data_IF_301090837079
#
_entry.id   IF_301090837079
#
_cell.length_a   1.000
_cell.length_b   1.000
_cell.length_c   1.000
_cell.angle_alpha   90.00
_cell.angle_beta   90.00
_cell.angle_gamma   90.00
#
_symmetry.space_group_name_H-M   'P 1'
#
loop_
_entity.id
_entity.type
_entity.pdbx_description
1 polymer ?
#
# COMPACT_ATOMS: atom_id res chain seq x y z
N UNK A 1 11.75 1.26 -7.78
CA UNK A 1 10.90 1.94 -7.32
C UNK A 1 12.08 3.07 -6.86
N UNK A 2 11.36 4.20 -6.31
CA UNK A 2 12.44 5.31 -5.72
C UNK A 2 12.53 4.90 -4.06
N UNK A 3 13.66 5.19 -3.41
CA UNK A 3 13.78 4.97 -1.69
C UNK A 3 12.91 5.21 -0.73
N UNK A 4 12.46 6.78 -1.20
CA UNK A 4 11.07 7.53 -0.81
C UNK A 4 9.73 6.80 -0.41
N UNK A 5 9.78 5.43 -1.52
CA UNK A 5 8.38 4.64 -1.56
C UNK A 5 8.71 3.91 -0.81
N UNK A 6 9.59 3.08 -0.77
CA UNK A 6 10.07 1.60 0.42
C UNK A 6 10.16 2.30 1.56
N UNK A 7 10.70 2.89 2.25
CA UNK A 7 10.86 3.73 3.36
C UNK A 7 9.28 3.96 4.17
N UNK A 8 8.32 5.19 3.10
CA UNK A 8 6.78 4.87 4.12
C UNK A 8 6.37 3.69 3.73
N UNK A 9 6.20 2.69 2.79
CA UNK A 9 5.82 2.22 2.43
C UNK A 9 4.79 1.36 3.62
N UNK A 10 5.63 0.51 4.68
CA UNK A 10 4.92 0.20 5.69
C UNK A 10 4.24 0.83 6.15
N UNK A 11 4.50 1.92 6.46
CA UNK A 11 4.05 2.60 7.74
C UNK A 11 2.49 3.98 6.84
N UNK A 12 2.34 3.78 5.87
CA UNK A 12 1.42 3.88 5.32
C UNK A 12 0.21 3.02 4.85
N UNK A 13 0.86 1.67 4.86
CA UNK A 13 -0.31 0.49 4.98
C UNK A 13 -1.11 0.05 6.27
N UNK A 14 0.19 0.04 7.39
CA UNK A 14 -0.26 0.10 8.42
C UNK A 14 -2.01 0.07 8.87
N UNK A 15 -1.81 1.42 8.99
CA UNK A 15 -3.11 1.96 9.65
C UNK A 15 -4.01 1.69 8.49
N UNK A 16 -4.21 0.82 7.45
CA UNK A 16 -5.17 0.35 6.22
C UNK A 16 -5.78 -0.98 6.95
N UNK A 17 -4.65 -1.60 7.08
CA UNK A 17 -4.90 -3.20 7.11
C UNK A 17 -4.85 -3.65 8.88
N UNK A 18 -4.42 -2.63 9.52
CA UNK A 18 -3.87 -3.10 11.50
C UNK A 18 -2.63 -3.68 10.65
N UNK A 19 -2.10 -4.16 12.43
CA UNK A 19 -0.44 -4.83 12.65
C UNK A 19 -1.38 -6.26 13.43
N UNK A 20 -1.21 -7.05 12.77
CA UNK A 20 -1.48 -8.54 13.29
C UNK A 20 -0.44 -9.74 13.57
N UNK A 21 0.08 -9.42 14.67
CA UNK A 21 0.85 -10.35 14.88
C UNK A 21 0.84 -11.59 14.96
N UNK A 22 -0.09 -12.35 14.60
CA UNK A 22 -0.85 -13.66 14.35
C UNK A 22 -1.39 -14.06 13.30
N UNK A 23 -1.38 -15.05 13.21
CA UNK A 23 -2.06 -15.86 11.83
C UNK A 23 -3.71 -15.82 11.99
N UNK A 24 -4.06 -15.55 10.79
CA UNK A 24 -6.06 -14.93 10.83
C UNK A 24 -6.07 -15.82 9.32
N UNK A 25 -7.57 -16.05 8.85
CA UNK A 25 -8.02 -16.18 7.58
C UNK A 25 -9.01 -14.60 7.63
N UNK A 26 -8.36 -14.32 5.76
CA UNK A 26 -9.23 -13.54 5.14
C UNK A 26 -10.71 -13.88 4.73
N UNK A 27 -11.04 -12.93 4.32
CA UNK A 27 -12.53 -12.76 3.78
C UNK A 27 -12.55 -14.14 3.05
N UNK A 28 -11.48 -13.97 1.96
CA UNK A 28 -11.74 -15.51 0.93
C UNK A 28 -11.35 -16.55 1.59
N UNK A 29 -10.94 -16.52 3.09
CA UNK A 29 -10.67 -17.85 3.96
C UNK A 29 -9.32 -18.48 3.69
N UNK A 30 -8.01 -17.80 3.37
CA UNK A 30 -6.79 -17.76 3.03
C UNK A 30 -6.08 -17.31 4.19
N UNK A 31 -5.12 -18.28 4.53
CA UNK A 31 -4.00 -18.06 6.00
C UNK A 31 -3.37 -16.57 5.81
N UNK A 32 -3.53 -15.30 6.17
CA UNK A 32 -2.85 -14.36 5.86
C UNK A 32 -2.28 -13.75 7.50
N UNK A 33 -1.16 -12.87 7.75
CA UNK A 33 -0.39 -12.42 8.98
C UNK A 33 0.02 -10.91 8.64
N UNK A 34 0.27 -10.28 9.82
CA UNK A 34 0.97 -8.96 10.05
C UNK A 34 -0.01 -8.35 8.93
N UNK A 35 0.44 -7.43 7.85
CA UNK A 35 -0.17 -6.10 7.60
C UNK A 35 -0.85 -6.44 6.14
N UNK A 36 -1.57 -7.09 6.57
CA UNK A 36 -2.46 -7.90 5.58
C UNK A 36 -2.00 -9.16 4.59
N UNK A 37 -0.50 -9.40 4.95
CA UNK A 37 0.27 -10.56 4.15
C UNK A 37 -0.39 -11.56 3.88
N UNK A 38 -0.71 -12.03 2.60
CA UNK A 38 -1.20 -13.55 2.27
C UNK A 38 0.26 -14.58 2.44
N UNK A 39 -0.11 -15.83 2.79
CA UNK A 39 1.06 -16.73 3.83
C UNK A 39 0.26 -18.00 3.36
N UNK A 40 -0.72 -17.78 2.41
CA UNK A 40 -0.66 -19.22 1.97
C UNK A 40 -0.51 -19.45 0.12
N UNK A 41 -0.01 -20.60 -0.05
CA UNK A 41 0.25 -21.89 0.77
C UNK A 41 0.72 -22.08 1.46
N UNK A 42 0.81 -22.93 2.48
CA UNK A 42 1.83 -23.04 3.71
C UNK A 42 3.58 -23.01 3.15
N UNK A 43 3.81 -23.05 2.02
CA UNK A 43 5.07 -23.11 2.08
C UNK A 43 5.70 -21.47 1.84
N UNK A 44 4.41 -20.39 1.91
CA UNK A 44 4.99 -19.09 2.48
C UNK A 44 5.04 -19.05 3.81
N UNK A 45 4.29 -20.09 4.47
CA UNK A 45 4.48 -19.84 6.13
C UNK A 45 6.19 -20.24 6.98
N UNK A 46 6.74 -21.21 5.75
CA UNK A 46 7.64 -22.09 6.55
C UNK A 46 9.19 -21.28 7.08
N UNK A 47 8.91 -20.43 6.13
CA UNK A 47 10.36 -19.84 5.95
C UNK A 47 10.38 -18.19 6.93
N UNK A 48 9.41 -18.05 7.70
CA UNK A 48 8.98 -16.89 8.45
C UNK A 48 9.17 -16.97 9.83
N UNK A 49 10.41 -15.88 10.76
CA UNK A 49 10.57 -16.07 12.44
C UNK A 49 9.68 -15.96 12.99
N UNK A 50 8.73 -17.61 12.98
CA UNK A 50 7.49 -17.46 14.04
C UNK A 50 8.13 -17.69 15.62
N UNK A 51 7.95 -16.78 16.66
CA UNK A 51 8.13 -16.98 17.91
C UNK A 51 6.61 -17.41 18.68
N UNK A 52 7.10 -18.04 19.82
CA UNK A 52 6.19 -18.40 20.78
C UNK A 52 5.40 -17.15 21.34
N UNK A 53 3.99 -16.69 21.62
CA UNK A 53 3.39 -15.39 22.65
C UNK A 53 4.13 -14.93 24.16
N UNK A 54 4.33 -16.24 24.15
CA UNK A 54 4.69 -16.21 25.75
C UNK A 54 5.88 -16.33 26.32
N UNK A 55 7.13 -16.96 24.91
CA UNK A 55 8.15 -16.91 25.03
C UNK A 55 8.93 -16.11 23.82
N UNK A 56 9.17 -14.51 23.52
CA UNK A 56 9.53 -13.72 22.69
C UNK A 56 11.04 -14.01 22.88
N UNK A 57 11.57 -14.12 21.15
CA UNK A 57 13.28 -14.73 21.01
C UNK A 57 13.20 -15.85 21.33
N UNK A 58 12.07 -16.91 21.69
CA UNK A 58 12.10 -18.49 21.16
C UNK A 58 11.52 -18.84 19.80
N UNK A 59 11.85 -19.22 18.84
CA UNK A 59 11.62 -19.66 17.74
C UNK A 59 10.80 -20.90 17.74
N UNK A 60 9.26 -21.01 17.04
CA UNK A 60 8.97 -22.35 16.40
C UNK A 60 9.32 -23.54 15.32
N UNK A 61 9.35 -24.45 15.53
CA UNK A 61 9.72 -25.51 14.77
C UNK A 61 8.97 -25.13 13.67
N UNK A 62 9.48 -25.92 12.28
CA UNK A 62 9.05 -25.66 10.97
C UNK A 62 7.24 -26.94 11.12
N UNK A 63 7.61 -27.99 12.33
CA UNK A 63 6.75 -28.91 12.40
C UNK A 63 4.99 -27.81 13.21
N UNK A 64 5.23 -27.23 14.14
CA UNK A 64 5.32 -25.94 15.06
C UNK A 64 3.83 -25.49 13.83
N UNK A 65 4.95 -24.73 13.21
CA UNK A 65 4.47 -23.54 12.07
C UNK A 65 3.15 -24.23 11.49
N UNK A 66 3.62 -25.49 10.52
CA UNK A 66 2.71 -26.21 10.02
C UNK A 66 1.56 -26.73 10.58
N UNK A 67 1.43 -26.88 11.84
CA UNK A 67 -0.15 -26.81 12.82
C UNK A 67 -0.43 -26.15 13.43
N UNK A 68 0.15 -24.89 13.75
CA UNK A 68 -0.61 -23.94 13.56
C UNK A 68 -0.99 -23.38 12.29
N UNK A 69 -0.61 -23.29 11.43
CA UNK A 69 -1.43 -22.62 10.23
C UNK A 69 -2.38 -23.73 10.00
N UNK A 70 -2.35 -25.23 9.89
CA UNK A 70 -3.77 -25.95 9.42
C UNK A 70 -4.26 -26.07 10.24
N UNK A 71 -4.52 -25.22 11.73
CA UNK A 71 -5.22 -24.87 12.61
C UNK A 71 -6.04 -23.93 12.24
N UNK A 72 -5.33 -23.00 12.08
CA UNK A 72 -5.88 -21.51 11.43
C UNK A 72 -6.84 -22.00 9.87
N UNK A 73 -5.92 -22.54 9.16
CA UNK A 73 -6.93 -22.68 8.01
C UNK A 73 -8.12 -23.49 8.45
N UNK A 74 -8.35 -24.70 9.02
CA UNK A 74 -9.35 -25.30 9.92
C UNK A 74 -10.46 -24.71 10.26
N UNK A 75 -10.57 -23.35 10.71
CA UNK A 75 -11.32 -22.50 10.98
C UNK A 75 -11.99 -21.49 10.13
N UNK A 76 -12.57 -22.20 9.04
CA UNK A 76 -13.45 -21.16 8.66
C UNK A 76 -14.71 -20.63 9.05
N UNK A 77 -15.40 -21.16 9.92
CA UNK A 77 -16.32 -20.77 10.98
C UNK A 77 -15.83 -19.51 11.48
N UNK A 78 -14.78 -19.44 11.68
CA UNK A 78 -13.97 -17.62 12.02
C UNK A 78 -13.70 -16.66 11.24
N UNK A 79 -13.13 -17.25 9.71
CA UNK A 79 -13.04 -16.03 8.98
C UNK A 79 -13.99 -14.72 8.67
N UNK A 80 -15.43 -14.71 8.78
CA UNK A 80 -16.15 -13.44 8.65
C UNK A 80 -16.07 -13.10 10.50
N UNK A 81 -15.36 -13.56 11.25
CA UNK A 81 -15.89 -12.75 12.42
C UNK A 81 -14.36 -11.82 12.79
N UNK A 82 -13.46 -11.83 11.66
CA UNK A 82 -12.92 -10.81 11.94
C UNK A 82 -10.93 -11.44 12.33
N UNK A 83 -9.94 -10.83 12.00
CA UNK A 83 -8.56 -11.53 12.29
C UNK A 83 -8.64 -11.36 14.14
N UNK A 84 -9.44 -10.69 14.74
CA UNK A 84 -8.73 -10.85 16.38
C UNK A 84 -9.53 -12.03 17.00
N UNK A 85 -10.59 -12.73 16.12
CA UNK A 85 -11.32 -14.45 16.58
C UNK A 85 -9.98 -14.95 16.52
N UNK A 86 -8.82 -15.02 15.97
CA UNK A 86 -7.28 -15.77 15.84
C UNK A 86 -6.85 -15.46 16.95
N UNK A 87 -6.60 -14.06 17.72
CA UNK A 87 -5.37 -14.34 18.66
C UNK A 87 -5.76 -15.61 19.63
N UNK A 88 -6.87 -16.04 20.31
CA UNK A 88 -6.72 -16.67 20.96
C UNK A 88 -6.71 -17.81 20.49
N UNK A 89 -6.90 -18.24 19.92
CA UNK A 89 -6.46 -19.86 18.97
C UNK A 89 -4.99 -20.11 18.88
N UNK A 90 -4.26 -18.95 18.50
CA UNK A 90 -2.81 -19.20 17.61
C UNK A 90 -1.67 -18.89 18.87
N UNK A 91 -0.70 -19.37 19.13
CA UNK A 91 0.61 -19.06 19.51
C UNK A 91 1.77 -18.52 19.23
N UNK A 92 1.89 -18.59 18.00
CA UNK A 92 3.02 -18.14 17.41
C UNK A 92 2.38 -16.56 16.58
N UNK A 93 3.81 -15.88 16.90
CA UNK A 93 3.76 -14.52 16.21
C UNK A 93 4.85 -14.14 15.62
N UNK A 94 4.81 -13.39 14.98
CA UNK A 94 6.01 -12.04 14.07
C UNK A 94 6.21 -11.42 15.15
N UNK A 95 8.04 -11.13 15.08
CA UNK A 95 7.90 -9.47 15.91
C UNK A 95 7.57 -8.82 14.66
N UNK A 96 7.49 -7.06 14.89
CA UNK A 96 7.46 -6.19 14.44
C UNK A 96 8.75 -6.26 13.30
N UNK A 97 9.77 -6.33 13.39
CA UNK A 97 10.91 -6.61 12.62
C UNK A 97 10.57 -7.30 11.57
N UNK A 98 10.18 -8.43 12.11
CA UNK A 98 9.61 -9.67 11.16
C UNK A 98 8.88 -9.16 10.16
N UNK A 99 7.53 -8.37 10.95
CA UNK A 99 6.43 -7.93 9.86
C UNK A 99 6.90 -7.00 8.90
N UNK A 100 7.54 -6.09 9.43
CA UNK A 100 8.48 -5.47 8.21
C UNK A 100 8.91 -6.01 7.17
N UNK A 101 10.09 -6.55 7.72
CA UNK A 101 10.27 -6.94 6.59
C UNK A 101 9.71 -8.30 5.63
N UNK A 102 8.83 -9.14 5.78
CA UNK A 102 7.71 -9.71 5.41
C UNK A 102 6.98 -8.74 4.47
N UNK A 103 6.74 -7.29 4.91
CA UNK A 103 6.10 -6.31 4.07
C UNK A 103 7.19 -5.80 2.77
N UNK A 104 8.30 -5.61 2.89
CA UNK A 104 9.26 -4.58 2.46
C UNK A 104 9.15 -6.25 0.91
N UNK A 105 9.43 -7.36 1.43
CA UNK A 105 10.14 -8.74 0.60
C UNK A 105 8.85 -9.03 -0.21
N UNK A 106 7.49 -8.38 0.23
CA UNK A 106 6.34 -8.27 -1.07
C UNK A 106 6.16 -7.66 -1.72
N UNK A 107 6.59 -6.21 -1.12
CA UNK A 107 6.66 -5.02 -2.20
C UNK A 107 7.14 -4.99 -3.00
N UNK A 108 8.70 -5.50 -3.29
CA UNK A 108 9.91 -5.65 -3.58
C UNK A 108 9.17 -6.67 -5.09
N UNK A 109 8.30 -7.81 -4.37
CA UNK A 109 8.16 -8.79 -5.34
C UNK A 109 7.08 -7.68 -6.36
N UNK A 110 6.32 -7.58 -5.56
CA UNK A 110 5.06 -6.83 -6.52
C UNK A 110 5.65 -5.88 -7.46
N UNK A 111 6.58 -4.83 -6.91
CA UNK A 111 7.23 -3.98 -7.49
C UNK A 111 7.54 -4.66 -9.01
N UNK A 112 8.46 -5.95 -8.73
CA UNK A 112 8.96 -7.04 -9.62
C UNK A 112 8.57 -7.30 -10.72
N UNK A 113 6.82 -8.05 -10.83
CA UNK A 113 5.81 -7.99 -11.36
C UNK A 113 5.18 -6.67 -11.85
N UNK A 114 5.12 -5.95 -11.80
CA UNK A 114 4.26 -4.42 -12.51
C UNK A 114 5.24 -4.24 -13.35
N UNK A 115 6.65 -4.02 -13.07
CA UNK A 115 7.68 -3.95 -14.02
C UNK A 115 8.03 -4.69 -15.10
N UNK A 116 7.17 -5.79 -15.54
CA UNK A 116 6.87 -6.77 -16.72
C UNK A 116 5.67 -5.77 -17.83
N UNK A 117 4.80 -5.37 -16.86
CA UNK A 117 3.78 -3.91 -17.79
C UNK A 117 4.23 -2.76 -17.66
N UNK A 118 4.69 -2.37 -16.89
CA UNK A 118 5.29 -0.59 -16.58
C UNK A 118 6.71 -0.57 -16.62
N UNK A 119 7.15 -0.71 -17.89
CA UNK A 119 8.64 -0.61 -18.62
C UNK A 119 9.45 0.63 -17.58
N UNK A 120 9.08 1.62 -17.74
CA UNK A 120 9.53 3.28 -17.06
C UNK A 120 9.18 3.21 -15.99
N UNK A 121 8.58 2.61 -14.90
CA UNK A 121 8.20 2.96 -13.64
C UNK A 121 9.53 2.89 -12.67
N UNK A 122 10.46 3.03 -12.87
CA UNK A 122 11.73 3.43 -12.00
C UNK A 122 11.92 4.90 -12.39
N UNK A 123 11.12 5.52 -13.09
CA UNK A 123 11.17 7.08 -13.85
C UNK A 123 9.69 7.68 -13.35
N UNK A 124 8.90 7.07 -12.86
CA UNK A 124 7.72 7.62 -12.50
C UNK A 124 7.72 8.71 -11.55
N UNK A 125 6.49 9.52 -11.23
CA UNK A 125 6.88 10.31 -9.87
C UNK A 125 6.81 8.97 -8.22
N UNK A 126 7.14 9.28 -7.24
CA UNK A 126 7.14 8.49 -6.32
C UNK A 126 5.86 8.19 -6.03
N UNK A 127 5.14 9.68 -5.37
CA UNK A 127 3.27 9.26 -5.48
C UNK A 127 2.97 8.31 -6.50
N UNK A 128 2.82 8.01 -7.52
CA UNK A 128 2.38 7.17 -8.43
C UNK A 128 2.74 6.03 -8.37
N UNK A 129 4.06 6.05 -7.91
CA UNK A 129 4.51 4.53 -7.83
C UNK A 129 4.29 3.96 -6.66
N UNK A 130 3.77 4.72 -5.23
CA UNK A 130 3.46 4.11 -4.47
C UNK A 130 1.79 3.98 -4.27
N UNK A 131 0.99 4.83 -5.29
CA UNK A 131 -0.45 4.38 -5.38
C UNK A 131 -0.27 3.15 -6.41
N UNK A 132 0.66 3.20 -7.51
CA UNK A 132 0.15 1.53 -8.27
C UNK A 132 0.23 0.74 -7.25
N UNK A 133 1.27 0.50 -6.15
CA UNK A 133 1.88 -0.85 -5.66
C UNK A 133 0.77 -0.36 -4.20
N UNK A 134 -0.01 0.62 -3.73
CA UNK A 134 -1.14 0.16 -2.97
C UNK A 134 -2.57 -0.66 -3.63
N UNK A 135 -2.25 -0.09 -4.93
CA UNK A 135 -3.22 -1.11 -6.00
C UNK A 135 -3.13 -2.17 -5.46
N UNK A 136 -1.77 -2.89 -6.19
CA UNK A 136 -1.41 -4.09 -6.11
C UNK A 136 -1.28 -4.99 -4.83
N UNK A 137 -1.16 -3.85 -3.50
CA UNK A 137 -1.23 -4.74 -2.10
C UNK A 137 -3.16 -5.19 -2.22
N UNK A 138 -3.70 -4.28 -2.25
CA UNK A 138 -5.28 -4.55 -2.22
C UNK A 138 -5.54 -5.76 -2.93
N UNK A 139 -5.45 -5.75 -4.16
CA UNK A 139 -5.86 -6.15 -5.53
C UNK A 139 -5.27 -7.10 -6.19
N UNK A 140 -4.00 -7.28 -6.01
CA UNK A 140 -2.68 -8.40 -6.57
C UNK A 140 -2.27 -7.59 -7.64
N UNK A 141 -0.73 -7.60 -7.79
CA UNK A 141 0.25 -7.18 -9.01
C UNK A 141 -0.30 -7.42 -10.21
N UNK A 142 -1.27 -8.54 -10.27
CA UNK A 142 -1.57 -8.64 -11.91
C UNK A 142 -2.76 -8.09 -12.19
N UNK A 143 -2.95 -7.30 -11.22
CA UNK A 143 -4.19 -5.99 -11.33
C UNK A 143 -4.58 -5.54 -13.22
N UNK A 144 -3.90 -4.32 -13.54
CA UNK A 144 -3.45 -4.16 -14.83
C UNK A 144 -4.46 -5.02 -15.92
N UNK A 145 -4.01 -6.18 -15.88
CA UNK A 145 -4.95 -6.86 -16.51
C UNK A 145 -6.34 -6.95 -16.98
N UNK A 146 -6.99 -6.89 -15.60
CA UNK A 146 -8.22 -6.35 -15.19
C UNK A 146 -9.11 -5.14 -15.01
N UNK A 147 -7.49 -3.81 -15.76
CA UNK A 147 -7.62 -2.42 -15.04
C UNK A 147 -7.49 -1.78 -16.53
N UNK A 148 -7.96 -2.21 -17.63
CA UNK A 148 -7.35 -1.78 -19.01
C UNK A 148 -7.21 -0.21 -19.32
N UNK A 149 -8.47 0.28 -18.78
CA UNK A 149 -8.22 2.42 -18.65
C UNK A 149 -7.17 2.97 -17.88
N UNK A 150 -6.97 2.16 -16.70
CA UNK A 150 -6.32 2.80 -15.73
C UNK A 150 -4.56 2.26 -16.19
N UNK A 151 -4.30 1.20 -16.89
CA UNK A 151 -3.26 0.42 -17.13
C UNK A 151 -2.83 1.75 -18.66
N UNK A 152 -4.04 1.43 -19.44
CA UNK A 152 -3.32 2.64 -20.50
C UNK A 152 -2.65 4.14 -20.54
N UNK A 153 -3.98 4.47 -18.97
CA UNK A 153 -3.45 5.74 -18.39
C UNK A 153 -1.79 5.59 -17.90
N UNK A 154 -1.63 4.41 -17.21
CA UNK A 154 -0.28 4.83 -16.51
C UNK A 154 0.95 4.59 -17.47
N UNK A 155 0.67 3.64 -18.49
CA UNK A 155 1.46 3.05 -19.96
C UNK A 155 1.79 4.73 -20.42
N UNK A 156 0.90 5.64 -20.68
CA UNK A 156 0.79 6.96 -21.35
C UNK A 156 1.30 7.94 -20.19
N UNK A 157 1.79 7.83 -18.92
CA UNK A 157 1.83 8.37 -17.68
C UNK A 157 0.95 9.51 -17.75
N UNK A 158 0.13 9.56 -18.36
CA UNK A 158 -1.37 10.47 -17.77
C UNK A 158 -1.93 10.35 -16.54
N UNK A 159 -1.41 10.75 -15.45
CA UNK A 159 -1.70 10.73 -14.05
C UNK A 159 -2.85 11.24 -13.85
N UNK A 160 -3.64 12.57 -14.29
CA UNK A 160 -4.79 12.73 -14.27
C UNK A 160 -6.45 11.25 -14.76
N UNK A 161 -5.64 11.05 -15.61
CA UNK A 161 -6.59 9.69 -16.19
C UNK A 161 -6.11 8.72 -14.73
N UNK A 162 -4.69 8.56 -14.61
CA UNK A 162 -4.77 7.23 -13.44
C UNK A 162 -5.61 7.58 -12.29
N UNK A 163 -5.59 8.98 -11.70
CA UNK A 163 -6.54 9.24 -11.00
C UNK A 163 -7.80 9.20 -10.74
N UNK A 164 -8.30 9.66 -12.07
CA UNK A 164 -9.75 9.53 -12.17
C UNK A 164 -10.19 8.01 -12.16
N UNK A 165 -8.91 6.91 -12.93
CA UNK A 165 -9.45 5.65 -12.90
C UNK A 165 -9.05 4.74 -12.01
N UNK A 166 -8.25 5.10 -10.74
CA UNK A 166 -7.80 4.55 -9.99
C UNK A 166 -8.91 3.72 -8.73
N UNK A 167 -10.36 4.01 -8.80
CA UNK A 167 -11.25 3.86 -7.64
C UNK A 167 -11.65 2.37 -7.84
N UNK A 168 -11.08 1.63 -6.60
CA UNK A 168 -11.42 0.12 -6.11
C UNK A 168 -12.87 0.07 -5.91
N UNK A 169 -13.62 -1.01 -6.09
CA UNK A 169 -15.05 -1.77 -5.78
C UNK A 169 -15.29 -1.20 -4.07
N UNK A 170 -16.26 -0.52 -4.20
CA UNK A 170 -16.59 -0.45 -2.12
C UNK A 170 -16.94 -1.04 -1.87
N UNK A 171 -17.98 -1.75 -2.82
CA UNK A 171 -19.32 -2.68 -2.28
C UNK A 171 -18.80 -4.13 -1.76
N UNK A 172 -19.27 -4.11 -0.23
CA UNK A 172 -19.69 -4.74 0.85
C UNK A 172 -17.66 -4.86 1.35
N UNK A 173 -17.34 -4.25 0.47
CA UNK A 173 -15.45 -3.55 1.68
C UNK A 173 -15.11 -1.85 1.39
N UNK A 174 -15.87 -1.93 2.84
CA UNK A 174 -15.66 -0.17 3.24
C UNK A 174 -14.07 -0.32 3.89
N UNK A 175 -13.25 -0.69 4.15
CA UNK A 175 -12.10 -0.75 4.25
C UNK A 175 -11.29 -0.04 3.25
N UNK A 176 -11.56 -0.04 2.07
CA UNK A 176 -11.25 -0.24 0.77
C UNK A 176 -11.14 1.86 0.50
N UNK A 177 -12.47 2.36 1.46
CA UNK A 177 -12.46 3.33 0.66
C UNK A 177 -11.04 4.66 1.27
N UNK A 178 -10.87 4.39 2.22
CA UNK A 178 -9.57 5.25 2.93
C UNK A 178 -8.23 5.23 1.72
N UNK A 179 -8.35 3.89 1.64
CA UNK A 179 -7.45 3.85 0.34
C UNK A 179 -7.64 4.08 -1.18
N UNK A 180 -8.84 4.13 -1.20
CA UNK A 180 -9.15 4.72 -2.61
C UNK A 180 -8.93 6.29 -2.27
N UNK A 181 -9.23 6.87 -1.47
CA UNK A 181 -8.52 8.09 -1.29
C UNK A 181 -7.35 8.76 -1.54
N UNK A 182 -6.50 8.06 -0.39
CA UNK A 182 -5.28 7.69 -0.68
C UNK A 182 -4.41 7.86 -2.57
N UNK A 183 -5.12 6.86 -2.75
CA UNK A 183 -4.89 6.59 -4.00
C UNK A 183 -5.06 7.44 -5.32
N UNK A 184 -6.05 8.42 -5.05
CA UNK A 184 -6.28 9.27 -6.06
C UNK A 184 -5.47 10.36 -5.41
N UNK A 185 -5.30 10.70 -4.37
CA UNK A 185 -4.51 12.20 -3.88
C UNK A 185 -2.67 11.58 -4.38
N UNK A 186 -2.24 11.12 -4.20
CA UNK A 186 -1.27 10.25 -5.00
C UNK A 186 -1.06 10.46 -6.64
N UNK A 187 -2.12 9.73 -7.60
CA UNK A 187 -1.87 10.18 -8.84
C UNK A 187 -2.00 11.77 -8.82
N UNK A 188 -2.84 12.39 -8.11
CA UNK A 188 -3.16 13.88 -8.40
C UNK A 188 -1.58 14.33 -8.11
N UNK A 189 -1.43 14.07 -6.65
CA UNK A 189 0.26 14.88 -6.62
C UNK A 189 1.00 14.32 -7.83
N UNK A 190 1.35 13.20 -8.16
CA UNK A 190 2.15 12.80 -9.98
C UNK A 190 1.57 13.77 -10.87
N UNK A 191 -0.14 14.05 -11.01
CA UNK A 191 0.42 14.83 -12.38
C UNK A 191 0.57 16.44 -11.75
N UNK A 192 0.92 16.85 -10.71
CA UNK A 192 1.10 18.18 -10.37
C UNK A 192 2.53 18.24 -10.73
N UNK A 193 3.63 17.24 -10.04
CA UNK A 193 4.87 16.87 -10.25
C UNK A 193 4.89 16.93 -11.86
N UNK A 194 4.40 16.15 -12.45
CA UNK A 194 4.81 16.08 -14.14
C UNK A 194 4.34 16.89 -15.00
N UNK A 195 3.60 18.09 -14.61
CA UNK A 195 3.39 19.20 -15.03
C UNK A 195 3.90 20.61 -14.34
N UNK A 196 4.34 20.46 -13.21
CA UNK A 196 5.07 22.25 -12.50
C UNK A 196 5.95 21.74 -11.58
N UNK A 197 6.77 19.87 -11.75
CA UNK A 197 7.70 20.05 -10.79
C UNK A 197 9.57 21.12 -11.53
N UNK A 198 9.38 21.32 -13.00
CA UNK A 198 10.71 21.64 -12.95
C UNK A 198 10.48 23.53 -12.42
N UNK A 199 9.05 24.31 -12.10
CA UNK A 199 8.46 25.24 -12.03
C UNK A 199 8.38 25.27 -10.40
N UNK A 200 8.25 24.90 -10.20
CA UNK A 200 8.12 24.79 -8.22
C UNK A 200 9.13 24.12 -7.72
N UNK A 201 9.87 23.12 -8.05
CA UNK A 201 10.92 22.49 -7.46
C UNK A 201 10.38 21.28 -6.95
N UNK A 202 9.49 20.63 -7.17
CA UNK A 202 8.78 19.02 -6.99
C UNK A 202 9.62 17.89 -7.69
N UNK A 203 10.07 17.52 -6.36
CA UNK A 203 11.16 16.30 -7.06
C UNK A 203 10.29 14.87 -6.89
N UNK A 204 10.61 14.14 -7.90
CA UNK A 204 9.95 13.23 -9.07
C UNK A 204 10.20 11.93 -7.79
N UNK A 205 11.15 11.84 -7.50
CA UNK A 205 11.70 10.69 -5.96
C UNK A 205 11.70 11.04 -4.85
N UNK A 206 10.69 12.21 -4.28
CA UNK A 206 9.83 12.55 -2.93
C UNK A 206 8.55 12.08 -3.08
N UNK A 207 8.12 11.12 -2.23
CA UNK A 207 6.90 11.07 -1.57
C UNK A 207 6.19 12.46 -1.08
N UNK A 208 4.82 13.22 -1.52
CA UNK A 208 4.33 14.23 -1.34
C UNK A 208 3.32 13.69 -0.05
N UNK A 209 2.50 12.55 -0.76
CA UNK A 209 1.48 12.32 0.07
C UNK A 209 1.64 12.07 1.49
N UNK A 210 0.98 12.43 3.06
CA UNK A 210 -0.46 12.50 2.67
C UNK A 210 -1.06 14.15 2.16
N UNK A 211 0.18 14.98 1.98
CA UNK A 211 -0.30 16.86 1.51
C UNK A 211 -0.35 16.30 -0.14
N UNK A 212 -1.77 17.28 0.01
CA UNK A 212 -2.38 17.24 -1.42
C UNK A 212 -1.38 18.85 -2.00
N UNK A 213 -0.58 18.38 -3.08
CA UNK A 213 0.09 19.46 -4.02
C UNK A 213 -1.15 20.31 -4.86
N UNK A 214 -1.16 21.06 -4.17
CA UNK A 214 -1.84 22.49 -5.06
C UNK A 214 -1.19 23.25 -5.97
N UNK A 215 -1.97 23.84 -6.92
CA UNK A 215 -1.51 25.00 -7.90
C UNK A 215 -1.28 26.16 -7.09
N UNK A 216 -0.35 26.69 -6.32
CA UNK A 216 -0.41 28.13 -5.90
C UNK A 216 -1.78 29.20 -6.19
N UNK A 217 -2.76 29.60 -5.49
CA UNK A 217 -3.64 30.78 -5.50
C UNK A 217 -2.48 31.74 -5.94
N UNK A 218 -3.06 31.64 -7.24
CA UNK A 218 -1.74 33.37 -7.94
C UNK A 218 -2.50 34.31 -6.65
N UNK A 219 -2.00 35.15 -5.97
CA UNK A 219 -2.56 36.50 -5.53
C UNK A 219 -1.92 37.07 -6.24
N UNK A 220 -2.95 37.55 -7.09
CA UNK A 220 -2.85 38.93 -8.31
C UNK A 220 -2.60 39.67 -6.59
N UNK A 221 -1.23 40.85 -7.06
CA UNK A 221 -1.33 42.03 -6.01
C UNK A 221 -2.90 42.62 -6.86
N UNK A 222 -3.75 42.87 -5.93
CA UNK A 222 -5.02 43.52 -5.84
C UNK A 222 -4.50 44.46 -5.46
N UNK A 223 -4.64 45.65 -6.06
CA UNK A 223 -4.21 46.87 -5.94
C UNK A 223 -3.34 48.04 -5.30
N UNK A 224 -2.39 47.85 -5.75
CA UNK A 224 -1.46 49.05 -5.37
C UNK A 224 -2.69 50.52 -4.96
N UNK A 225 -2.67 51.11 -3.84
CA UNK A 225 -3.26 52.26 -3.80
C UNK A 225 -2.41 53.26 -4.10
N UNK A 226 -2.99 53.70 -5.32
CA UNK A 226 -2.56 54.63 -6.34
C UNK A 226 -2.51 56.07 -5.80
N UNK A 227 -1.03 56.72 -5.26
CA UNK A 227 -0.44 57.67 -4.82
C UNK A 227 -1.91 58.49 -4.85
N UNK A 228 -2.16 59.48 -3.43
CA UNK A 228 -2.92 60.25 -3.32
C UNK A 228 -1.91 61.91 -3.58
N UNK A 229 -1.43 62.27 -4.72
CA UNK A 229 -1.13 63.83 -4.65
C UNK A 229 -1.20 64.58 -3.68
N UNK A 230 -0.22 65.35 -2.80
CA UNK A 230 -0.65 66.23 -2.29
C UNK A 230 -0.81 67.41 -2.74
N UNK A 231 -1.73 68.58 -2.77
CA UNK A 231 -2.09 69.69 -3.78
C UNK A 231 -0.56 70.83 -3.58
#
# INVERSE_FOLDING_TARGET
MHQSVLDIFYDFNAPLEGVLHWMYLDIKSLVTIGVGNLIDPMSAALNLPFEYDEQPGSYATQDEIIAEWQLVKSRTDLARKGANAFRKLTRLRLSDDAIRSLVNDKLLANEAYLKRTFLDFDYWPADAQLGVLSMAWAMGAGFPSSWPRLRAACLNQDWNAVAANCRMNETGNPGVIPRNDANQTMFTNAAHIAEFGDRYGYQWDVVYYPTVILDEVVITPEDDPVPVEPW
#
